data_IF_333615572977
#
_entry.id   IF_333615572977
#
_cell.length_a   1.000
_cell.length_b   1.000
_cell.length_c   1.000
_cell.angle_alpha   90.00
_cell.angle_beta   90.00
_cell.angle_gamma   90.00
#
_symmetry.space_group_name_H-M   'P 1'
#
loop_
_entity.id
_entity.type
_entity.pdbx_description
1 polymer ?
#
# COMPACT_ATOMS: atom_id res chain seq x y z
N UNK A 1 68.71 -29.20 -37.50
CA UNK A 1 69.43 -27.88 -36.67
C UNK A 1 69.32 -28.32 -35.15
N UNK A 2 70.60 -29.29 -34.29
CA UNK A 2 70.73 -28.85 -32.84
C UNK A 2 69.89 -28.94 -31.69
N UNK A 3 69.69 -29.75 -31.20
CA UNK A 3 69.63 -30.10 -29.89
C UNK A 3 70.23 -29.17 -28.50
N UNK A 4 69.46 -29.26 -27.51
CA UNK A 4 68.79 -29.45 -26.22
C UNK A 4 68.65 -28.44 -25.45
N UNK A 5 68.29 -28.63 -24.26
CA UNK A 5 68.48 -28.49 -22.81
C UNK A 5 66.92 -28.84 -22.26
N UNK A 6 66.89 -29.95 -21.61
CA UNK A 6 67.50 -30.50 -20.10
C UNK A 6 67.30 -30.10 -18.82
N UNK A 7 66.11 -30.94 -18.30
CA UNK A 7 66.13 -31.00 -17.17
C UNK A 7 65.75 -30.14 -15.67
N UNK A 8 65.04 -30.70 -14.70
CA UNK A 8 65.14 -30.81 -13.31
C UNK A 8 63.85 -31.15 -12.80
N UNK A 9 63.76 -32.35 -12.28
CA UNK A 9 63.27 -32.69 -10.79
C UNK A 9 60.96 -32.95 -10.90
N UNK A 10 61.14 -34.00 -10.55
CA UNK A 10 60.83 -34.93 -10.21
C UNK A 10 59.70 -34.54 -8.72
N UNK A 11 58.51 -34.94 -8.61
CA UNK A 11 57.50 -35.54 -7.44
C UNK A 11 56.16 -36.16 -8.04
N UNK A 12 56.80 -36.90 -7.87
CA UNK A 12 55.35 -38.04 -8.43
C UNK A 12 54.91 -38.53 -6.68
N UNK A 13 53.82 -37.95 -6.45
CA UNK A 13 52.61 -37.81 -4.69
C UNK A 13 51.50 -39.27 -5.58
N UNK A 14 51.91 -40.29 -5.29
CA UNK A 14 51.58 -41.82 -4.48
C UNK A 14 49.98 -41.54 -4.49
N UNK A 15 48.95 -41.66 -5.29
CA UNK A 15 47.62 -42.23 -5.08
C UNK A 15 46.98 -43.01 -3.32
N UNK A 16 46.77 -42.16 -2.78
CA UNK A 16 46.40 -42.80 -0.88
C UNK A 16 44.66 -42.76 -0.91
N UNK A 17 44.23 -43.62 -1.66
CA UNK A 17 42.81 -43.81 -1.55
C UNK A 17 42.47 -44.39 0.34
N UNK A 18 41.83 -43.31 0.48
CA UNK A 18 41.81 -43.81 1.97
C UNK A 18 40.12 -43.78 1.96
N UNK A 19 39.94 -45.11 1.97
CA UNK A 19 38.66 -46.25 2.17
C UNK A 19 38.09 -46.06 3.79
N UNK A 20 37.57 -44.54 3.78
CA UNK A 20 36.52 -44.42 5.15
C UNK A 20 35.52 -45.12 4.98
N UNK A 21 35.33 -46.06 5.73
CA UNK A 21 33.63 -46.93 5.64
C UNK A 21 33.46 -45.95 6.47
N UNK A 22 32.20 -45.22 5.61
CA UNK A 22 30.80 -44.70 6.56
C UNK A 22 29.69 -45.86 6.19
N UNK A 23 29.42 -46.13 7.85
CA UNK A 23 28.06 -47.11 7.80
C UNK A 23 27.11 -46.75 7.30
N UNK A 24 26.24 -47.74 6.31
CA UNK A 24 24.99 -47.38 6.11
C UNK A 24 23.56 -47.02 7.27
N UNK A 25 24.38 -45.94 7.90
CA UNK A 25 23.18 -45.65 8.67
C UNK A 25 21.69 -45.88 7.57
N UNK A 26 20.85 -46.69 8.28
CA UNK A 26 19.76 -46.55 7.25
C UNK A 26 18.35 -45.61 6.89
N UNK A 27 18.25 -45.69 5.75
CA UNK A 27 17.26 -44.45 5.11
C UNK A 27 15.71 -45.23 6.51
N UNK A 28 15.66 -44.43 7.54
CA UNK A 28 14.77 -44.60 8.99
C UNK A 28 13.81 -43.65 8.24
N UNK A 29 12.62 -44.13 7.50
CA UNK A 29 11.56 -43.60 7.22
C UNK A 29 11.16 -42.56 8.31
N UNK A 30 11.54 -41.57 8.28
CA UNK A 30 10.26 -40.65 9.22
C UNK A 30 9.37 -41.09 9.73
N UNK A 31 9.02 -41.04 10.51
CA UNK A 31 7.79 -41.49 11.90
C UNK A 31 6.76 -41.14 11.68
N UNK A 32 5.51 -41.05 11.01
CA UNK A 32 4.88 -40.01 10.97
C UNK A 32 3.78 -39.74 12.17
N UNK A 33 4.07 -40.17 13.23
CA UNK A 33 3.48 -40.13 14.90
C UNK A 33 4.56 -38.85 15.51
N UNK A 34 5.48 -37.97 15.06
CA UNK A 34 6.08 -36.75 15.13
C UNK A 34 4.82 -35.71 15.68
N UNK A 35 4.50 -34.89 16.84
CA UNK A 35 3.26 -34.32 16.71
C UNK A 35 4.25 -33.09 16.68
N UNK A 36 3.55 -32.16 14.86
CA UNK A 36 4.11 -31.10 14.98
C UNK A 36 4.07 -30.24 15.76
N UNK A 37 4.83 -29.72 16.21
CA UNK A 37 4.21 -28.99 17.92
C UNK A 37 3.55 -27.37 16.60
N UNK A 38 2.25 -27.82 17.56
CA UNK A 38 1.20 -27.03 16.87
C UNK A 38 1.42 -25.72 17.33
N UNK A 39 1.77 -25.11 15.92
CA UNK A 39 2.13 -23.31 16.17
C UNK A 39 0.92 -22.38 17.33
N UNK A 40 1.39 -21.53 18.07
CA UNK A 40 0.61 -21.03 18.94
C UNK A 40 -0.21 -20.47 18.39
N UNK A 41 -1.50 -20.79 18.24
CA UNK A 41 -2.63 -20.08 17.78
C UNK A 41 -3.45 -19.35 18.48
N UNK A 42 -4.07 -18.00 17.84
CA UNK A 42 -5.12 -16.95 18.68
C UNK A 42 -6.49 -17.78 18.19
N UNK A 43 -6.95 -18.23 18.79
CA UNK A 43 -8.67 -18.45 18.77
C UNK A 43 -9.69 -17.21 18.43
N UNK A 44 -10.01 -16.28 17.38
CA UNK A 44 -10.77 -15.40 17.66
C UNK A 44 -12.20 -15.99 17.35
N UNK A 45 -12.69 -16.63 17.14
CA UNK A 45 -13.79 -17.44 17.24
C UNK A 45 -14.16 -19.04 17.63
N UNK A 46 -14.63 -19.59 17.99
CA UNK A 46 -15.04 -21.42 18.45
C UNK A 46 -16.54 -21.40 18.06
N UNK A 47 -16.97 -21.81 17.05
CA UNK A 47 -18.29 -22.27 17.18
C UNK A 47 -19.65 -21.17 16.77
N UNK A 48 -18.65 -20.49 16.28
CA UNK A 48 -19.59 -19.14 15.97
C UNK A 48 -19.78 -17.96 17.27
N UNK A 49 -19.13 -18.26 17.63
CA UNK A 49 -19.07 -17.14 18.72
C UNK A 49 -17.56 -17.08 19.37
N UNK A 50 -17.35 -15.53 19.65
CA UNK A 50 -16.54 -14.69 19.89
C UNK A 50 -16.17 -13.70 21.79
N UNK A 51 -15.06 -14.00 22.02
CA UNK A 51 -14.53 -13.17 23.08
C UNK A 51 -13.93 -11.81 22.74
N UNK A 52 -13.74 -11.85 21.26
CA UNK A 52 -13.19 -10.49 20.92
C UNK A 52 -13.81 -9.43 21.03
N UNK A 53 -13.76 -8.30 21.22
CA UNK A 53 -14.10 -6.71 20.64
C UNK A 53 -13.36 -6.22 19.78
N UNK A 54 -13.72 -5.80 18.45
CA UNK A 54 -13.21 -4.85 17.67
C UNK A 54 -12.71 -3.18 18.67
N UNK A 55 -11.50 -3.25 19.11
CA UNK A 55 -11.23 -2.06 19.75
C UNK A 55 -10.65 -0.97 18.88
N UNK A 56 -11.33 0.24 18.68
CA UNK A 56 -10.86 1.58 18.03
C UNK A 56 -10.42 2.83 19.47
N UNK A 57 -9.77 3.75 19.22
CA UNK A 57 -9.84 5.39 19.81
C UNK A 57 -10.83 5.61 19.19
N UNK A 58 -10.91 6.33 19.96
CA UNK A 58 -12.33 7.47 20.37
C UNK A 58 -12.14 8.85 19.18
N UNK A 59 -13.37 9.48 18.74
CA UNK A 59 -13.50 10.02 17.65
C UNK A 59 -12.18 11.04 17.57
N UNK A 60 -12.09 11.71 18.23
CA UNK A 60 -10.85 12.34 18.42
C UNK A 60 -9.29 11.78 18.24
N UNK A 61 -9.30 10.88 18.51
CA UNK A 61 -7.96 9.83 18.61
C UNK A 61 -7.65 9.24 17.21
N UNK A 62 -8.76 9.03 16.73
CA UNK A 62 -9.04 7.42 15.55
C UNK A 62 -9.19 9.02 14.27
N UNK A 63 -8.64 7.89 13.20
CA UNK A 63 -9.37 9.00 11.60
C UNK A 63 -10.39 8.30 11.65
N UNK A 64 -11.32 8.64 10.39
CA UNK A 64 -11.98 8.08 9.40
C UNK A 64 -12.01 7.09 9.18
N UNK A 65 -10.92 6.61 8.33
CA UNK A 65 -10.42 5.38 7.66
C UNK A 65 -10.25 4.45 8.54
N UNK A 66 -9.53 4.67 10.02
CA UNK A 66 -9.56 3.64 11.30
C UNK A 66 -11.00 3.45 11.45
N UNK A 67 -11.85 4.26 11.66
CA UNK A 67 -12.92 3.60 12.50
C UNK A 67 -13.72 3.05 11.11
N UNK A 68 -13.29 3.50 9.94
CA UNK A 68 -14.28 2.44 8.95
C UNK A 68 -13.30 1.01 8.27
N UNK A 69 -12.19 0.83 8.92
CA UNK A 69 -11.01 -0.31 8.89
C UNK A 69 -11.91 -0.94 10.08
N UNK A 70 -11.97 -0.48 11.15
CA UNK A 70 -13.04 -1.45 11.88
C UNK A 70 -13.97 -1.72 12.19
N UNK A 71 -15.14 -1.46 11.56
CA UNK A 71 -16.35 -1.83 10.94
C UNK A 71 -16.42 -2.50 9.75
N UNK A 72 -15.49 -2.25 8.52
CA UNK A 72 -15.24 -3.28 7.69
C UNK A 72 -14.67 -4.59 8.17
N UNK A 73 -13.88 -4.95 9.25
CA UNK A 73 -13.29 -5.65 9.68
C UNK A 73 -14.53 -6.69 10.89
N UNK A 74 -15.02 -5.86 11.44
CA UNK A 74 -16.28 -6.54 11.96
C UNK A 74 -17.32 -6.81 11.17
N UNK A 75 -17.47 -6.70 9.95
CA UNK A 75 -18.60 -7.03 8.89
C UNK A 75 -17.55 -8.20 8.31
N UNK A 76 -16.64 -8.11 8.02
CA UNK A 76 -16.38 -9.59 7.57
C UNK A 76 -16.05 -10.49 8.43
N UNK A 77 -15.42 -10.32 9.31
CA UNK A 77 -15.47 -11.73 10.67
C UNK A 77 -16.69 -12.11 11.03
N UNK A 78 -17.76 -11.18 10.82
CA UNK A 78 -19.24 -11.74 11.14
C UNK A 78 -19.93 -12.58 9.61
N UNK A 79 -19.56 -11.82 8.90
CA UNK A 79 -19.28 -13.10 7.79
C UNK A 79 -19.27 -14.46 7.28
N UNK A 80 -17.73 -14.30 7.51
CA UNK A 80 -17.14 -15.49 7.84
C UNK A 80 -17.47 -16.62 8.77
N UNK A 81 -17.64 -15.96 10.43
CA UNK A 81 -17.54 -17.06 11.09
C UNK A 81 -18.98 -17.34 12.26
N UNK A 82 -20.04 -16.15 11.72
CA UNK A 82 -21.02 -15.67 11.90
C UNK A 82 -21.04 -15.38 13.60
N UNK A 83 -19.72 -15.16 14.39
CA UNK A 83 -19.92 -14.39 15.70
C UNK A 83 -20.12 -12.62 15.37
N UNK A 84 -20.69 -11.94 16.10
CA UNK A 84 -20.72 -10.88 16.24
C UNK A 84 -19.62 -10.27 17.19
N UNK A 85 -18.44 -9.73 16.16
CA UNK A 85 -17.45 -8.99 17.31
C UNK A 85 -18.15 -7.22 16.95
N UNK A 86 -18.39 -7.04 18.62
CA UNK A 86 -18.76 -5.76 18.74
C UNK A 86 -17.78 -4.65 18.69
N UNK A 87 -18.02 -3.31 17.78
CA UNK A 87 -17.10 -2.31 17.94
C UNK A 87 -17.19 -1.39 19.07
N UNK A 88 -15.60 -1.62 19.84
CA UNK A 88 -15.98 -0.37 21.34
C UNK A 88 -14.80 0.24 21.36
N UNK A 89 -15.18 1.25 22.23
CA UNK A 89 -13.85 2.46 22.32
C UNK A 89 -12.77 1.52 23.13
N UNK A 90 -11.56 2.28 22.94
CA UNK A 90 -10.71 1.43 23.80
C UNK A 90 -10.65 2.39 25.32
N UNK A 91 -10.89 3.26 25.47
CA UNK A 91 -10.99 3.48 26.94
C UNK A 91 -11.77 3.23 27.31
N UNK A 92 -13.29 2.65 27.11
CA UNK A 92 -14.05 2.07 27.77
C UNK A 92 -14.33 0.23 28.05
N UNK A 93 -12.88 0.07 26.96
CA UNK A 93 -12.86 -1.97 27.05
C UNK A 93 -11.52 -2.10 27.95
N UNK A 94 -11.75 -3.38 28.54
CA UNK A 94 -11.00 -4.45 29.13
C UNK A 94 -11.30 -5.77 28.52
N UNK A 95 -10.56 -6.93 27.99
CA UNK A 95 -10.55 -7.58 27.55
C UNK A 95 -9.89 -7.96 26.26
N UNK A 96 -10.10 -9.40 25.97
CA UNK A 96 -9.32 -9.40 24.31
C UNK A 96 -9.72 -8.85 23.43
N UNK A 97 -8.94 -8.21 22.34
CA UNK A 97 -9.39 -7.61 21.44
C UNK A 97 -8.21 -7.19 20.24
N UNK A 98 -9.15 -7.13 19.22
CA UNK A 98 -8.75 -6.87 18.11
C UNK A 98 -8.46 -4.89 17.79
N UNK A 99 -7.20 -4.93 18.27
CA UNK A 99 -6.99 -3.67 18.29
C UNK A 99 -6.90 -2.80 17.07
N UNK A 100 -7.69 -2.29 15.88
CA UNK A 100 -7.72 -1.33 14.76
C UNK A 100 -7.33 -0.05 15.09
N UNK A 101 -6.11 0.32 14.50
CA UNK A 101 -5.27 1.62 14.51
C UNK A 101 -4.63 1.98 15.23
N UNK A 102 -4.20 3.52 15.10
CA UNK A 102 -3.28 4.01 16.60
C UNK A 102 -3.88 3.72 17.72
N UNK A 103 -3.20 3.08 18.15
CA UNK A 103 -4.43 2.56 19.57
C UNK A 103 -3.67 2.66 20.68
N UNK A 104 -3.55 2.95 22.17
CA UNK A 104 -2.64 2.98 22.93
C UNK A 104 -2.36 1.28 23.48
N UNK A 105 -2.96 0.75 22.65
CA UNK A 105 -2.47 -0.84 23.25
C UNK A 105 -1.62 -1.29 22.23
N UNK A 106 -1.60 -0.81 21.08
CA UNK A 106 -0.31 -0.92 19.61
C UNK A 106 1.09 -0.11 20.12
N UNK A 107 0.49 1.31 20.90
CA UNK A 107 2.09 1.52 21.12
C UNK A 107 2.88 1.02 22.44
N UNK A 108 1.63 0.68 23.64
CA UNK A 108 1.99 0.10 24.72
C UNK A 108 2.77 -1.21 24.22
N UNK A 109 2.83 -1.72 22.97
CA UNK A 109 3.62 -2.88 22.81
C UNK A 109 4.69 -2.49 21.98
N UNK A 110 4.98 -1.28 21.81
CA UNK A 110 6.37 -0.57 21.05
C UNK A 110 5.98 -0.53 19.43
N UNK A 111 4.86 -0.41 19.11
CA UNK A 111 4.60 0.17 17.75
C UNK A 111 5.60 1.48 17.26
N UNK A 112 6.13 2.14 16.81
CA UNK A 112 6.50 3.74 16.31
C UNK A 112 6.13 3.89 15.18
N UNK A 113 4.69 4.65 15.49
CA UNK A 113 3.58 5.13 14.70
C UNK A 113 4.33 6.69 13.53
N UNK A 114 5.39 6.84 14.03
CA UNK A 114 6.28 8.00 13.62
C UNK A 114 7.13 7.32 12.48
N UNK A 115 7.75 6.12 12.28
CA UNK A 115 8.80 5.32 11.78
C UNK A 115 7.67 5.11 10.60
N UNK A 116 6.07 4.51 10.65
CA UNK A 116 5.50 3.66 9.69
C UNK A 116 5.05 5.15 8.48
N UNK A 117 5.32 5.02 7.23
CA UNK A 117 4.89 5.51 6.12
C UNK A 117 3.38 5.62 5.89
N UNK A 118 2.97 6.55 5.19
CA UNK A 118 1.61 6.41 5.10
C UNK A 118 0.88 5.25 4.48
N UNK A 119 1.15 4.50 4.18
CA UNK A 119 0.45 3.49 3.70
C UNK A 119 1.19 1.90 3.92
N UNK A 120 2.22 2.07 5.03
CA UNK A 120 2.68 1.27 5.51
C UNK A 120 1.85 0.23 6.81
N UNK A 121 1.68 -1.21 7.00
CA UNK A 121 1.05 -1.75 7.91
C UNK A 121 1.63 -2.94 8.63
N UNK A 122 1.25 -2.89 9.99
CA UNK A 122 1.56 -4.07 11.02
C UNK A 122 0.40 -4.73 11.89
N UNK A 123 0.61 -6.43 11.18
CA UNK A 123 0.47 -7.08 12.20
C UNK A 123 0.77 -7.65 12.70
N UNK A 124 0.26 -7.93 14.46
CA UNK A 124 0.92 -8.30 14.94
C UNK A 124 0.29 -9.26 16.09
N UNK A 125 0.48 -10.63 16.46
CA UNK A 125 -0.33 -10.73 17.90
C UNK A 125 0.16 -10.81 19.37
N UNK A 126 -0.66 -10.93 20.23
CA UNK A 126 0.55 -11.11 21.66
C UNK A 126 -0.42 -12.13 22.04
N UNK A 127 -0.52 -12.39 23.63
CA UNK A 127 -0.63 -13.58 24.05
C UNK A 127 -2.76 -13.40 24.23
N UNK A 128 -2.91 -12.41 23.94
CA UNK A 128 -4.77 -12.35 24.12
C UNK A 128 -5.00 -11.24 23.02
N UNK A 129 -4.74 -10.79 22.35
CA UNK A 129 -5.01 -9.14 21.22
C UNK A 129 -4.41 -9.73 19.98
N UNK A 130 -5.37 -9.15 19.17
CA UNK A 130 -4.80 -9.03 17.60
C UNK A 130 -4.63 -7.51 17.28
N UNK A 131 -3.29 -6.56 16.45
CA UNK A 131 -3.02 -5.45 16.67
C UNK A 131 -3.12 -5.55 15.01
N UNK A 132 -4.47 -4.55 14.70
CA UNK A 132 -3.90 -4.19 13.05
C UNK A 132 -3.80 -2.55 12.91
N UNK A 133 -2.61 -2.43 12.77
CA UNK A 133 -2.29 -1.16 12.95
C UNK A 133 -1.37 -0.69 11.54
N UNK A 134 -1.10 0.72 11.10
CA UNK A 134 -0.40 1.28 10.07
C UNK A 134 0.02 2.43 10.49
N UNK A 135 0.51 3.52 8.91
CA UNK A 135 0.85 4.76 9.14
C UNK A 135 -0.95 5.76 8.54
N UNK A 136 -0.55 6.78 8.94
CA UNK A 136 -1.78 7.50 8.55
C UNK A 136 -1.82 8.24 6.94
N UNK A 137 -2.56 8.09 6.27
CA UNK A 137 -3.90 7.95 6.60
C UNK A 137 -4.83 6.37 6.26
N UNK A 138 -3.98 5.51 5.83
CA UNK A 138 -4.57 4.43 4.73
C UNK A 138 -4.07 3.17 5.52
N UNK A 139 -2.67 3.20 5.91
CA UNK A 139 -1.51 2.13 6.53
C UNK A 139 -2.86 0.85 7.32
N UNK A 140 -3.55 1.75 8.27
CA UNK A 140 -4.30 0.95 8.84
C UNK A 140 -5.52 -0.12 8.37
N UNK A 141 -6.03 0.73 7.59
CA UNK A 141 -7.12 0.19 6.16
C UNK A 141 -6.88 -1.21 5.56
N UNK A 142 -5.58 -1.06 5.02
CA UNK A 142 -4.68 -2.10 4.56
C UNK A 142 -4.22 -2.90 5.59
N UNK A 143 -3.75 -2.88 6.80
CA UNK A 143 -3.29 -3.79 7.26
C UNK A 143 -4.76 -4.84 7.71
N UNK A 144 -5.85 -3.87 8.31
CA UNK A 144 -7.22 -5.25 7.93
C UNK A 144 -7.53 -5.46 6.56
N UNK A 145 -7.70 -5.28 5.35
CA UNK A 145 -7.61 -6.25 4.08
C UNK A 145 -6.48 -7.19 4.22
N UNK A 146 -5.44 -7.08 4.26
CA UNK A 146 -4.38 -7.89 4.67
C UNK A 146 -4.66 -9.09 5.63
N UNK A 147 -5.31 -8.35 6.87
CA UNK A 147 -5.23 -9.62 7.38
C UNK A 147 -6.47 -10.12 6.93
N UNK A 148 -7.62 -10.05 6.57
CA UNK A 148 -8.90 -10.32 5.47
C UNK A 148 -8.37 -11.44 4.35
N UNK A 149 -7.24 -11.07 4.11
CA UNK A 149 -7.09 -11.70 2.35
C UNK A 149 -5.90 -12.99 3.14
N UNK A 150 -5.26 -12.69 4.19
CA UNK A 150 -3.89 -13.59 4.02
C UNK A 150 -4.64 -14.39 5.24
N UNK A 151 -5.13 -14.55 6.42
CA UNK A 151 -5.39 -14.70 7.57
C UNK A 151 -6.91 -15.41 7.18
N UNK A 152 -8.42 -14.88 6.85
CA UNK A 152 -9.18 -14.73 6.85
C UNK A 152 -9.58 -15.70 5.45
N UNK A 153 -8.65 -15.53 4.35
CA UNK A 153 -9.25 -16.11 3.26
C UNK A 153 -10.34 -15.24 2.08
N UNK A 154 -10.71 -14.04 2.24
CA UNK A 154 -11.51 -13.16 1.86
C UNK A 154 -10.64 -12.96 0.14
N UNK A 155 -11.37 -12.06 -1.18
CA UNK A 155 -11.14 -12.20 -2.16
C UNK A 155 -12.30 -10.86 -2.55
N UNK A 156 -11.52 -10.20 -3.22
CA UNK A 156 -12.14 -8.80 -3.82
C UNK A 156 -12.20 -9.17 -5.29
N UNK A 157 -12.83 -10.50 -6.44
CA UNK A 157 -12.61 -10.34 -7.81
C UNK A 157 -13.28 -9.33 -8.41
N UNK A 158 -14.06 -8.84 -7.51
CA UNK A 158 -14.93 -7.56 -9.17
C UNK A 158 -15.54 -6.53 -8.05
N UNK A 159 -15.98 -5.90 -8.59
CA UNK A 159 -16.63 -4.50 -7.74
C UNK A 159 -18.29 -5.34 -7.27
N UNK A 160 -18.89 -6.21 -7.86
CA UNK A 160 -20.16 -7.06 -7.30
C UNK A 160 -19.92 -8.30 -7.08
N UNK A 161 -18.67 -9.03 -7.18
CA UNK A 161 -17.80 -10.63 -6.65
C UNK A 161 -16.80 -10.58 -5.85
N UNK A 162 -17.31 -11.21 -5.13
CA UNK A 162 -16.70 -11.22 -3.48
C UNK A 162 -16.26 -12.70 -3.53
N UNK A 163 -14.67 -13.23 -2.64
CA UNK A 163 -15.67 -14.39 -2.10
C UNK A 163 -14.96 -14.47 -0.76
N UNK A 164 -16.15 -14.57 0.20
CA UNK A 164 -16.35 -14.68 1.53
C UNK A 164 -15.97 -16.17 2.05
N UNK A 165 -15.05 -16.92 2.82
CA UNK A 165 -15.07 -18.38 3.05
C UNK A 165 -16.04 -18.38 4.44
N UNK A 166 -16.65 -19.13 4.43
CA UNK A 166 -17.13 -19.82 5.80
C UNK A 166 -16.45 -20.38 6.77
N UNK A 167 -16.08 -20.15 8.12
CA UNK A 167 -14.82 -21.14 8.83
C UNK A 167 -15.70 -20.26 10.62
N UNK A 168 -16.61 -20.75 10.93
CA UNK A 168 -16.82 -21.00 12.33
C UNK A 168 -15.81 -20.75 13.49
N UNK A 169 -14.77 -21.38 13.04
CA UNK A 169 -14.02 -21.27 14.28
C UNK A 169 -12.20 -21.20 13.92
N UNK A 170 -12.61 -19.69 13.65
CA UNK A 170 -11.53 -18.77 12.92
C UNK A 170 -10.23 -18.89 14.07
N UNK A 171 -8.83 -19.39 14.05
CA UNK A 171 -8.02 -19.32 14.30
C UNK A 171 -7.20 -18.51 13.51
N UNK A 172 -6.00 -18.55 13.90
CA UNK A 172 -4.88 -17.43 13.31
C UNK A 172 -3.40 -17.61 14.22
N UNK A 173 -2.28 -17.91 13.09
CA UNK A 173 -1.08 -18.03 13.86
C UNK A 173 -0.71 -16.61 14.78
N UNK A 174 0.38 -16.94 15.27
CA UNK A 174 1.27 -15.72 15.88
C UNK A 174 1.94 -15.12 14.99
N UNK A 175 1.42 -13.81 14.59
CA UNK A 175 1.43 -12.90 13.85
C UNK A 175 2.51 -11.54 14.26
N UNK A 176 3.66 -11.26 13.72
CA UNK A 176 4.75 -9.96 13.63
C UNK A 176 5.13 -9.85 12.33
N UNK A 177 4.25 -9.44 11.84
CA UNK A 177 4.40 -9.12 9.99
C UNK A 177 4.53 -7.69 9.82
N UNK A 178 4.81 -7.03 9.07
CA UNK A 178 5.15 -5.11 8.35
C UNK A 178 5.11 -5.58 6.93
N UNK A 179 4.14 -4.40 6.44
CA UNK A 179 4.38 -4.52 4.97
C UNK A 179 4.23 -3.28 4.08
N UNK A 180 4.30 -2.92 3.12
CA UNK A 180 3.62 -1.62 2.16
C UNK A 180 3.84 -2.10 0.81
N UNK A 181 3.03 -1.37 0.23
CA UNK A 181 3.05 -1.27 -0.73
C UNK A 181 4.16 -1.01 -2.32
N UNK A 182 4.46 -2.15 -2.67
CA UNK A 182 5.76 -1.40 -3.74
C UNK A 182 5.71 -0.45 -4.47
N UNK A 183 4.69 0.25 -4.70
CA UNK A 183 4.45 1.43 -5.58
C UNK A 183 3.13 2.62 -4.96
N UNK A 184 3.90 3.93 -5.21
CA UNK A 184 3.59 4.81 -4.39
C UNK A 184 2.07 4.97 -5.39
N UNK A 185 1.54 4.47 -6.27
CA UNK A 185 0.29 5.16 -6.94
C UNK A 185 0.35 4.07 -7.69
N UNK A 186 -1.19 3.46 -7.33
CA UNK A 186 -1.60 2.48 -7.82
C UNK A 186 -3.53 2.49 -8.04
N UNK A 187 -3.33 2.94 -9.65
CA UNK A 187 -4.40 2.70 -9.87
C UNK A 187 -4.70 1.44 -10.96
N UNK A 188 -6.46 1.12 -11.04
CA UNK A 188 -7.23 0.42 -12.05
C UNK A 188 -7.99 0.57 -12.93
N UNK A 189 -8.64 0.67 -13.62
CA UNK A 189 -10.00 1.42 -14.51
C UNK A 189 -10.55 0.02 -14.95
N UNK A 190 -12.09 -0.60 -14.65
CA UNK A 190 -12.41 -1.52 -14.93
C UNK A 190 -13.30 -0.55 -16.37
N UNK A 191 -12.97 -0.32 -17.29
CA UNK A 191 -13.47 0.46 -18.66
C UNK A 191 -14.76 -0.50 -18.64
N UNK A 192 -15.93 -0.37 -18.33
CA UNK A 192 -17.21 -0.94 -19.12
C UNK A 192 -16.71 -0.22 -20.90
N UNK A 193 -16.81 -1.66 -21.48
CA UNK A 193 -16.62 -1.07 -22.92
C UNK A 193 -18.34 0.10 -22.85
N UNK A 194 -18.13 0.62 -24.16
CA UNK A 194 -18.52 1.83 -24.53
C UNK A 194 -20.17 1.83 -24.10
N UNK A 195 -21.17 0.89 -23.51
CA UNK A 195 -22.36 0.20 -23.79
C UNK A 195 -22.97 -0.12 -22.77
N UNK A 196 -22.18 0.23 -21.61
CA UNK A 196 -23.10 0.43 -19.98
C UNK A 196 -22.44 1.36 -19.16
N UNK A 197 -22.74 2.70 -19.01
CA UNK A 197 -22.48 4.32 -18.21
C UNK A 197 -22.43 3.61 -17.04
N UNK A 198 -23.01 2.46 -16.55
CA UNK A 198 -23.75 2.68 -15.21
C UNK A 198 -23.97 1.20 -14.69
N UNK A 199 -23.03 0.25 -14.82
CA UNK A 199 -22.73 -0.64 -14.42
C UNK A 199 -22.50 -1.31 -12.84
N UNK A 200 -21.56 0.15 -12.43
CA UNK A 200 -21.25 -0.08 -10.94
C UNK A 200 -21.54 1.01 -9.94
N UNK A 201 -22.11 1.09 -9.12
CA UNK A 201 -22.38 2.35 -8.30
C UNK A 201 -21.25 2.76 -8.17
N UNK A 202 -20.91 4.26 -7.60
CA UNK A 202 -19.41 4.66 -7.21
C UNK A 202 -19.14 4.38 -6.22
N UNK A 203 -20.09 3.92 -4.99
CA UNK A 203 -19.80 3.21 -3.50
C UNK A 203 -19.31 1.80 -4.17
N UNK A 204 -19.59 0.96 -4.67
CA UNK A 204 -19.39 -0.59 -4.53
C UNK A 204 -17.92 -0.17 -5.93
N UNK A 205 -17.17 0.46 -6.52
CA UNK A 205 -16.63 0.59 -6.95
C UNK A 205 -14.94 1.36 -6.25
N UNK A 206 -16.06 2.11 -5.29
CA UNK A 206 -14.79 2.44 -4.34
C UNK A 206 -14.25 1.80 -3.19
N UNK A 207 -15.03 0.67 -2.70
CA UNK A 207 -15.14 -0.15 -1.86
C UNK A 207 -14.08 -1.46 -2.92
N UNK A 208 -14.15 -1.72 -3.75
CA UNK A 208 -13.38 -2.39 -5.00
C UNK A 208 -12.09 -2.20 -4.74
N UNK A 209 -11.87 -0.91 -5.04
CA UNK A 209 -10.69 -0.27 -5.28
C UNK A 209 -9.99 -0.39 -3.80
N UNK A 210 -10.52 0.18 -2.84
CA UNK A 210 -9.97 0.60 -1.55
C UNK A 210 -9.39 -1.19 -1.07
N UNK A 211 -10.64 -1.98 -1.16
CA UNK A 211 -10.42 -3.51 -0.65
C UNK A 211 -9.16 -4.14 -1.26
N UNK A 212 -8.54 -3.91 -2.55
CA UNK A 212 -7.52 -4.24 -3.54
C UNK A 212 -6.32 -2.91 -3.24
N UNK A 213 -6.45 -2.47 -2.06
CA UNK A 213 -5.52 -1.53 -1.72
C UNK A 213 -4.57 -0.57 -2.97
N UNK A 214 -5.62 -0.25 -4.02
CA UNK A 214 -5.73 1.06 -4.56
C UNK A 214 -5.73 2.37 -4.24
N UNK A 215 -5.22 3.27 -4.46
CA UNK A 215 -5.03 4.65 -3.68
C UNK A 215 -5.36 5.74 -4.77
N UNK A 216 -5.03 5.53 -6.16
CA UNK A 216 -5.19 6.23 -7.58
C UNK A 216 -6.66 6.37 -7.81
N UNK A 217 -6.71 7.74 -8.99
CA UNK A 217 -7.49 7.24 -10.11
C UNK A 217 -8.99 7.25 -9.68
N UNK A 218 -9.22 7.55 -9.31
CA UNK A 218 -10.94 8.04 -9.29
C UNK A 218 -11.05 9.26 -8.17
N UNK A 219 -12.26 10.47 -8.28
CA UNK A 219 -12.63 10.78 -6.92
C UNK A 219 -13.47 10.61 -6.18
N UNK A 220 -13.39 9.28 -6.72
CA UNK A 220 -14.79 7.99 -5.61
C UNK A 220 -13.12 8.24 -3.88
N UNK A 221 -12.20 8.08 -4.54
CA UNK A 221 -11.72 7.45 -3.18
C UNK A 221 -11.15 9.10 -2.07
N UNK A 222 -11.44 9.75 -2.69
CA UNK A 222 -11.34 11.19 -1.68
C UNK A 222 -12.65 11.61 -0.99
N UNK A 223 -12.33 10.42 -0.19
CA UNK A 223 -13.62 10.05 1.09
C UNK A 223 -12.37 10.31 2.38
N UNK A 224 -12.64 10.79 3.63
CA UNK A 224 -11.70 10.72 4.31
C UNK A 224 -11.84 9.39 5.00
N UNK A 225 -12.88 7.91 5.46
CA UNK A 225 -13.21 6.68 5.11
C UNK A 225 -11.98 6.38 4.56
N UNK A 226 -11.82 6.35 3.17
CA UNK A 226 -10.93 5.76 2.45
C UNK A 226 -9.19 6.59 2.60
N UNK A 227 -9.23 7.09 3.55
CA UNK A 227 -8.24 7.66 3.54
C UNK A 227 -7.19 9.13 2.39
N UNK A 228 -8.33 9.32 1.67
CA UNK A 228 -8.09 10.05 0.19
C UNK A 228 -7.69 9.76 -1.00
N UNK A 229 -7.70 9.97 -2.27
CA UNK A 229 -7.29 9.67 -3.24
C UNK A 229 -5.68 10.14 -3.33
N UNK A 230 -4.46 9.37 -3.93
CA UNK A 230 -3.88 9.71 -4.60
C UNK A 230 -3.66 10.65 -5.67
N UNK A 231 -2.68 11.79 -5.84
CA UNK A 231 -2.79 12.53 -6.75
C UNK A 231 -1.75 12.47 -7.64
N UNK A 232 -1.44 12.09 -8.66
CA UNK A 232 0.01 11.84 -9.47
C UNK A 232 -0.40 13.10 -10.78
N UNK A 233 0.07 14.19 -10.79
CA UNK A 233 0.17 14.98 -11.92
C UNK A 233 0.99 16.09 -11.61
N UNK A 234 1.18 17.27 -12.75
CA UNK A 234 1.40 18.48 -12.67
C UNK A 234 1.53 19.41 -11.58
N UNK A 235 2.26 19.68 -10.36
CA UNK A 235 2.52 20.76 -9.33
C UNK A 235 1.28 21.95 -9.59
N UNK A 236 -0.08 21.98 -9.03
CA UNK A 236 -0.73 23.51 -9.43
C UNK A 236 -1.88 22.76 -10.09
N UNK A 237 -2.63 21.85 -10.76
CA UNK A 237 -3.77 21.51 -11.59
C UNK A 237 -4.72 21.31 -10.36
N UNK A 238 -4.87 21.82 -9.43
CA UNK A 238 -5.88 22.47 -8.22
C UNK A 238 -6.88 23.46 -9.22
N UNK A 239 -8.11 22.80 -9.49
CA UNK A 239 -9.17 23.21 -9.44
C UNK A 239 -9.90 23.97 -8.62
N UNK A 240 -10.14 25.08 -8.35
CA UNK A 240 -10.34 25.55 -7.42
C UNK A 240 -12.30 24.87 -6.83
N UNK A 241 -12.23 23.94 -5.95
CA UNK A 241 -12.96 23.59 -5.19
C UNK A 241 -12.89 22.54 -4.34
N UNK A 242 -11.77 22.32 -3.23
CA UNK A 242 -11.18 21.43 -2.50
C UNK A 242 -10.31 21.57 -1.94
N UNK A 243 -10.42 22.82 -1.11
CA UNK A 243 -9.51 22.83 0.23
C UNK A 243 -9.32 21.94 1.53
N UNK A 244 -8.57 20.77 1.25
CA UNK A 244 -8.49 20.11 2.56
C UNK A 244 -6.40 20.57 3.00
N UNK A 245 -6.49 22.06 3.50
CA UNK A 245 -5.32 22.16 4.16
C UNK A 245 -5.18 22.08 5.69
N UNK A 246 -4.52 20.68 6.07
CA UNK A 246 -4.22 20.67 7.63
C UNK A 246 -3.53 19.58 7.65
N UNK A 247 -2.34 19.78 7.11
CA UNK A 247 -0.97 19.22 7.20
C UNK A 247 0.32 20.74 7.30
N UNK A 248 0.42 21.06 8.40
CA UNK A 248 1.09 22.24 8.46
C UNK A 248 3.06 21.58 8.42
N UNK A 249 3.05 21.80 7.28
CA UNK A 249 4.49 21.70 6.95
C UNK A 249 4.85 23.21 6.54
N UNK A 250 5.38 24.06 7.64
CA UNK A 250 6.02 25.16 7.24
C UNK A 250 7.44 24.76 7.31
N UNK A 251 7.73 24.63 5.55
CA UNK A 251 9.23 24.52 5.62
C UNK A 251 9.25 25.78 5.36
N UNK A 252 10.09 26.46 6.12
CA UNK A 252 11.23 27.90 6.38
C UNK A 252 11.73 27.22 5.43
N UNK A 253 11.96 27.90 4.00
CA UNK A 253 13.12 28.20 3.15
C UNK A 253 13.84 28.84 3.95
N UNK A 254 15.17 28.10 3.40
CA UNK A 254 16.53 28.79 3.89
C UNK A 254 16.44 30.08 3.05
N UNK A 255 16.78 31.35 3.97
CA UNK A 255 16.84 32.61 3.40
C UNK A 255 18.14 32.52 2.66
N UNK A 256 18.06 32.81 1.56
CA UNK A 256 18.94 33.00 0.42
C UNK A 256 18.64 33.59 -1.10
N UNK A 257 17.00 33.41 -1.61
CA UNK A 257 16.75 33.78 -3.14
C UNK A 257 16.14 35.20 -3.34
N UNK A 258 16.61 36.27 -3.46
CA UNK A 258 15.75 37.07 -3.97
C UNK A 258 14.77 36.96 -4.72
N UNK A 259 13.77 37.53 -4.34
CA UNK A 259 12.00 37.19 -4.58
C UNK A 259 12.17 38.51 -5.94
N UNK A 260 12.02 38.01 -6.95
CA UNK A 260 11.26 38.82 -8.41
C UNK A 260 9.90 38.92 -8.12
N UNK A 261 9.83 39.92 -7.45
CA UNK A 261 8.40 40.48 -7.76
C UNK A 261 7.47 41.24 -9.13
N UNK A 262 6.89 40.27 -9.52
CA UNK A 262 6.20 41.41 -10.54
C UNK A 262 5.05 42.13 -9.63
N UNK A 263 5.11 43.46 -9.55
CA UNK A 263 3.88 43.52 -9.38
C UNK A 263 2.74 44.27 -10.53
N UNK A 264 1.49 44.20 -10.59
CA UNK A 264 0.80 44.92 -11.93
C UNK A 264 0.51 46.09 -11.39
N UNK A 265 1.21 47.08 -12.48
CA UNK A 265 1.02 48.42 -12.79
C UNK A 265 0.43 48.44 -14.12
N UNK A 266 -0.76 49.44 -13.74
CA UNK A 266 -1.55 49.99 -14.98
C UNK A 266 -1.19 50.37 -16.09
N UNK A 267 -1.55 50.90 -17.27
CA UNK A 267 -1.03 51.92 -18.24
C UNK A 267 0.01 52.72 -18.21
N UNK A 268 0.82 53.14 -19.90
CA UNK A 268 0.99 54.15 -20.00
C UNK A 268 1.45 53.86 -21.38
N UNK A 269 0.30 53.91 -22.77
CA UNK A 269 0.33 53.74 -24.08
C UNK A 269 2.00 54.76 -24.59
N UNK A 270 2.70 53.61 -25.30
CA UNK A 270 3.46 54.44 -26.59
C UNK A 270 3.53 53.41 -27.52
N UNK A 271 3.16 53.90 -28.86
CA UNK A 271 3.65 52.72 -29.82
C UNK A 271 5.02 52.88 -30.31
N UNK A 272 5.86 51.26 -30.49
CA UNK A 272 6.69 50.79 -31.15
C UNK A 272 6.95 50.90 -32.20
N UNK A 273 6.94 51.90 -33.43
CA UNK A 273 7.47 51.44 -34.51
C UNK A 273 8.42 50.88 -34.89
N UNK A 274 8.71 49.97 -35.62
CA UNK A 274 10.12 49.29 -36.12
C UNK A 274 9.76 49.79 -37.87
N UNK A 275 11.07 50.41 -37.97
CA UNK A 275 11.27 50.87 -39.05
C UNK A 275 11.48 50.08 -39.94
N UNK A 276 11.28 50.48 -41.30
CA UNK A 276 11.73 49.11 -42.53
C UNK A 276 12.93 49.57 -42.81
N UNK A 277 13.77 47.76 -43.01
CA UNK A 277 14.99 47.59 -43.71
C UNK A 277 14.67 47.17 -45.15
N UNK A 278 15.27 48.72 -45.86
CA UNK A 278 15.07 48.46 -47.34
C UNK A 278 16.20 47.78 -48.02
N UNK A 279 15.59 46.86 -49.46
CA UNK A 279 16.09 46.21 -49.82
C UNK A 279 17.41 46.69 -50.77
N UNK A 280 18.42 45.57 -51.25
CA UNK A 280 19.45 45.35 -52.20
C UNK A 280 19.14 44.32 -53.21
N UNK A 281 19.18 44.04 -54.54
CA UNK A 281 18.24 43.22 -55.30
C UNK A 281 19.63 42.40 -55.64
N UNK A 282 19.23 41.33 -55.76
CA UNK A 282 20.30 40.56 -57.21
C UNK A 282 19.26 39.31 -57.60
N UNK A 283 17.86 39.02 -58.38
CA UNK A 283 18.46 38.73 -59.84
C UNK A 283 18.29 37.52 -60.29
N UNK A 284 17.57 36.60 -60.96
CA UNK A 284 15.94 36.40 -61.80
C UNK A 284 15.39 35.58 -62.18
N UNK A 285 14.21 35.64 -63.18
CA UNK A 285 12.94 35.04 -62.51
C UNK A 285 12.61 34.17 -62.99
N UNK A 286 11.45 33.19 -62.50
CA UNK A 286 10.32 32.67 -62.81
C UNK A 286 9.08 32.26 -61.57
N UNK A 287 8.71 33.07 -62.07
CA UNK A 287 7.26 33.05 -61.89
C UNK A 287 6.63 31.96 -61.37
N UNK A 288 6.39 31.29 -60.10
CA UNK A 288 5.16 32.49 -59.61
C UNK A 288 3.94 32.59 -60.08
N UNK A 289 3.10 31.52 -60.33
CA UNK A 289 1.42 32.36 -60.76
C UNK A 289 1.08 30.35 -60.55
N UNK A 290 -0.15 30.44 -59.46
CA UNK A 290 -1.39 29.76 -58.96
C UNK A 290 -1.48 29.78 -57.70
N UNK A 291 -1.64 30.48 -56.77
CA UNK A 291 -2.81 30.70 -55.70
C UNK A 291 -3.98 30.08 -56.53
N UNK A 292 -4.84 29.63 -55.54
CA UNK A 292 -6.47 29.29 -55.14
C UNK A 292 -6.78 27.89 -56.15
N UNK A 293 -6.34 27.01 -55.48
CA UNK A 293 -7.78 26.45 -54.63
C UNK A 293 -7.19 25.07 -53.77
#
# INVERSE_FOLDING_TARGET
MKDPMKYANVLLIPFLVSLLLAPLAGNEAADPSEPVAREEQVRLAEDSVTRYAVVVGDEETSTAAERFAAEELAFFLQKITGATFPIVKEDEYEGPGIYVGQTQRAAGIGVDFGELGEEEWVLRTTKDDLILTGGRPRGTLYAVYEFLETQAGCRWVTPNIEVIPVNRDLAIPTLDTRGQPGFAWRETTLYPRHDDPKRFSKEDYARFLVRNRYNGGSFWLNEPRFGFAVRFGRPGSHRPGGCSATSTLSCQLPQGHRKISLSPGKDLGQEVRIPPARAALHGDPLLAWMLLK
#
